data_IF_399640388713
#
_entry.id   IF_399640388713
#
_cell.length_a   1.000
_cell.length_b   1.000
_cell.length_c   1.000
_cell.angle_alpha   90.00
_cell.angle_beta   90.00
_cell.angle_gamma   90.00
#
_symmetry.space_group_name_H-M   'P 1'
#
loop_
_entity.id
_entity.type
_entity.pdbx_description
1 polymer ?
#
# COMPACT_ATOMS: atom_id res chain seq x y z
N UNK A 1 -20.67 -10.50 -17.27
CA UNK A 1 -21.21 -10.70 -15.94
C UNK A 1 -19.98 -10.16 -15.39
N UNK A 2 -20.15 -9.39 -14.68
CA UNK A 2 -19.14 -8.37 -13.26
C UNK A 2 -18.77 -9.97 -12.15
N UNK A 3 -17.90 -10.11 -12.04
CA UNK A 3 -17.58 -11.47 -10.98
C UNK A 3 -18.05 -10.68 -9.13
N UNK A 4 -18.36 -11.60 -8.90
CA UNK A 4 -18.13 -11.43 -7.73
C UNK A 4 -17.11 -10.94 -6.43
N UNK A 5 -16.20 -11.74 -7.02
CA UNK A 5 -14.87 -10.95 -6.71
C UNK A 5 -14.64 -9.94 -6.86
N UNK A 6 -15.09 -9.08 -7.81
CA UNK A 6 -15.05 -7.74 -8.38
C UNK A 6 -16.05 -6.63 -7.18
N UNK A 7 -17.06 -7.00 -7.33
CA UNK A 7 -17.96 -6.12 -6.25
C UNK A 7 -17.43 -6.56 -4.78
N UNK A 8 -16.98 -7.62 -4.19
CA UNK A 8 -16.57 -7.83 -2.92
C UNK A 8 -15.53 -6.98 -2.63
N UNK A 9 -14.18 -6.57 -3.84
CA UNK A 9 -12.96 -6.26 -3.67
C UNK A 9 -13.02 -4.74 -4.19
N UNK A 10 -13.98 -4.25 -4.45
CA UNK A 10 -14.49 -2.95 -4.83
C UNK A 10 -15.39 -2.00 -3.08
N UNK A 11 -16.12 -3.08 -3.00
CA UNK A 11 -17.43 -2.65 -2.00
C UNK A 11 -15.89 -2.55 -0.88
N UNK A 12 -15.14 -3.38 -0.28
CA UNK A 12 -14.26 -2.94 1.20
C UNK A 12 -12.68 -2.21 0.61
N UNK A 13 -12.69 -2.18 -0.61
CA UNK A 13 -11.61 -0.85 -0.97
C UNK A 13 -12.37 0.41 -0.92
N UNK A 14 -13.74 0.35 -1.23
CA UNK A 14 -14.41 1.79 -1.04
C UNK A 14 -14.26 2.30 0.81
N UNK A 15 -14.71 1.31 1.25
CA UNK A 15 -15.18 1.78 3.14
C UNK A 15 -13.82 1.83 3.16
N UNK A 16 -12.72 1.05 2.67
CA UNK A 16 -11.09 1.44 3.33
C UNK A 16 -10.60 2.52 3.21
N UNK A 17 -10.87 3.03 1.54
CA UNK A 17 -10.63 4.23 1.44
C UNK A 17 -11.27 6.25 1.93
N UNK A 18 -12.55 5.46 2.62
CA UNK A 18 -13.51 6.70 2.92
C UNK A 18 -12.83 6.72 4.47
N UNK A 19 -12.50 5.63 5.41
CA UNK A 19 -12.07 5.74 6.73
C UNK A 19 -10.95 6.32 6.53
N UNK A 20 -9.86 6.04 5.31
CA UNK A 20 -8.23 6.49 5.48
C UNK A 20 -8.69 8.15 5.55
N UNK A 21 -9.62 8.37 4.57
CA UNK A 21 -9.61 9.66 3.93
C UNK A 21 -10.27 10.74 5.49
N UNK A 22 -11.70 9.80 6.01
CA UNK A 22 -11.60 10.66 7.12
C UNK A 22 -10.33 10.77 8.16
N UNK A 23 -9.48 9.96 8.68
CA UNK A 23 -8.28 9.47 9.14
C UNK A 23 -7.57 10.77 9.13
N UNK A 24 -7.00 11.02 7.79
CA UNK A 24 -6.50 11.88 7.06
C UNK A 24 -7.07 13.36 7.02
N UNK A 25 -8.17 13.31 6.70
CA UNK A 25 -9.02 14.85 7.13
C UNK A 25 -8.78 15.24 8.50
N UNK A 26 -9.41 14.68 9.41
CA UNK A 26 -9.34 14.72 10.91
C UNK A 26 -7.65 15.12 11.35
N UNK A 27 -6.64 14.24 10.97
CA UNK A 27 -5.47 15.11 10.99
C UNK A 27 -4.74 16.25 10.45
N UNK A 28 -5.10 16.44 9.09
CA UNK A 28 -5.08 18.08 8.52
C UNK A 28 -5.79 18.66 9.51
N UNK A 29 -6.82 18.36 9.68
CA UNK A 29 -7.70 19.44 10.49
C UNK A 29 -7.03 20.03 11.98
N UNK A 30 -6.79 18.74 12.65
CA UNK A 30 -5.80 18.95 13.95
C UNK A 30 -4.52 19.13 13.67
N UNK A 31 -3.93 19.85 12.55
CA UNK A 31 -2.35 19.34 12.18
C UNK A 31 -1.60 19.59 13.24
N UNK A 32 -1.63 20.87 14.13
CA UNK A 32 -1.25 21.26 15.82
C UNK A 32 -0.82 19.98 16.61
N UNK A 33 -2.04 19.38 16.98
CA UNK A 33 -1.53 17.79 17.25
C UNK A 33 -0.87 16.57 16.55
N UNK A 34 -0.85 16.72 15.88
CA UNK A 34 -0.32 15.90 14.92
C UNK A 34 1.01 15.70 13.63
N UNK A 35 1.78 17.10 14.20
CA UNK A 35 2.48 17.48 13.40
C UNK A 35 3.88 17.06 13.79
N UNK A 36 3.93 15.44 13.20
CA UNK A 36 5.21 14.21 13.48
C UNK A 36 5.21 13.84 12.63
N UNK A 37 6.61 13.83 11.75
CA UNK A 37 7.03 12.73 10.99
C UNK A 37 6.17 11.52 10.47
N UNK A 38 6.35 11.29 11.29
CA UNK A 38 5.11 9.98 11.12
C UNK A 38 3.81 10.30 10.49
N UNK A 39 3.10 11.23 11.12
CA UNK A 39 1.92 11.43 10.67
C UNK A 39 2.42 12.02 9.19
N UNK A 40 2.95 12.97 9.05
CA UNK A 40 3.62 13.25 7.56
C UNK A 40 3.77 12.14 6.82
N UNK A 41 4.21 10.61 6.83
CA UNK A 41 4.86 9.57 6.25
C UNK A 41 3.37 9.30 5.93
N UNK A 42 2.37 9.18 6.95
CA UNK A 42 0.97 8.39 6.91
C UNK A 42 0.64 9.16 5.67
N UNK A 43 0.31 10.74 5.78
CA UNK A 43 -0.42 11.24 5.25
C UNK A 43 -0.43 10.89 3.37
N UNK A 44 0.94 11.06 2.92
CA UNK A 44 1.72 10.63 2.35
C UNK A 44 2.00 9.62 1.25
N UNK A 45 1.83 8.58 2.22
CA UNK A 45 1.39 7.25 1.66
C UNK A 45 -0.49 7.02 1.63
N UNK A 46 -0.90 7.96 2.09
CA UNK A 46 -2.51 8.06 1.65
C UNK A 46 -2.85 8.41 0.46
N UNK A 47 -1.63 9.22 -0.28
CA UNK A 47 -2.09 9.95 -1.10
C UNK A 47 -1.18 8.97 -2.30
N UNK A 48 -0.25 7.89 -2.12
CA UNK A 48 -0.02 7.37 -2.75
C UNK A 48 -0.60 5.84 -3.07
N UNK A 49 -1.16 5.74 -2.02
CA UNK A 49 -2.13 4.43 -1.70
C UNK A 49 -3.32 4.89 -2.46
N UNK A 50 -4.28 5.87 -2.63
CA UNK A 50 -5.34 6.37 -3.71
C UNK A 50 -4.84 6.23 -4.79
N UNK A 51 -3.11 7.04 -5.26
CA UNK A 51 -2.90 6.12 -6.76
C UNK A 51 -2.82 4.90 -7.80
N UNK A 52 -2.50 4.13 -6.54
CA UNK A 52 -2.20 2.71 -6.47
C UNK A 52 -3.58 2.15 -6.63
N UNK A 53 -4.68 2.39 -6.06
CA UNK A 53 -6.01 1.64 -5.61
C UNK A 53 -6.74 2.31 -7.27
N UNK A 54 -6.72 3.36 -7.35
CA UNK A 54 -7.39 4.09 -8.68
C UNK A 54 -6.85 3.82 -10.25
N UNK A 55 -5.17 3.21 -10.04
CA UNK A 55 -4.40 2.93 -11.03
C UNK A 55 -4.89 1.60 -11.52
N UNK A 56 -4.44 0.49 -10.19
CA UNK A 56 -5.17 -0.88 -9.92
C UNK A 56 -6.40 -1.24 -10.61
N UNK A 57 -7.41 -0.07 -10.65
CA UNK A 57 -8.69 -0.25 -11.22
C UNK A 57 -8.85 -0.47 -12.51
N UNK A 58 -7.91 0.61 -13.49
CA UNK A 58 -7.43 0.53 -14.76
C UNK A 58 -6.94 -0.34 -14.91
N UNK A 59 -5.85 -1.02 -14.39
CA UNK A 59 -4.92 -1.77 -15.04
C UNK A 59 -4.99 -3.52 -14.82
N UNK A 60 -5.42 -3.52 -13.62
CA UNK A 60 -6.00 -4.85 -13.24
C UNK A 60 -7.56 -5.52 -13.02
N UNK A 61 -8.25 -4.25 -12.10
CA UNK A 61 -9.34 -4.89 -11.72
C UNK A 61 -10.40 -4.93 -12.69
N UNK A 62 -10.88 -3.66 -13.36
CA UNK A 62 -11.69 -4.11 -14.00
C UNK A 62 -11.67 -4.76 -15.62
N UNK A 63 -9.96 -4.90 -15.94
CA UNK A 63 -9.84 -6.28 -16.97
C UNK A 63 -9.96 -7.56 -16.65
N UNK A 64 -9.26 -8.16 -15.68
CA UNK A 64 -9.58 -8.75 -15.04
C UNK A 64 -10.36 -9.64 -14.60
N UNK A 65 -11.69 -8.77 -14.53
CA UNK A 65 -13.24 -9.27 -13.92
C UNK A 65 -14.04 -8.60 -15.30
N UNK A 66 -13.95 -8.88 -16.52
CA UNK A 66 -14.78 -8.71 -17.79
C UNK A 66 -13.99 -9.49 -18.74
N UNK A 67 -14.95 -10.81 -18.83
CA UNK A 67 -15.44 -11.74 -19.91
C UNK A 67 -15.52 -11.11 -21.38
N UNK A 68 -14.87 -11.77 -22.75
CA UNK A 68 -14.99 -11.71 -23.60
C UNK A 68 -16.56 -10.85 -24.25
N UNK A 69 -17.91 -11.94 -23.69
CA UNK A 69 -18.89 -11.60 -24.49
C UNK A 69 -19.21 -10.64 -23.08
N UNK A 70 -18.76 -10.16 -22.44
CA UNK A 70 -19.40 -9.20 -21.54
C UNK A 70 -20.19 -8.05 -21.65
N UNK A 71 -20.74 -7.28 -20.95
CA UNK A 71 -21.68 -6.12 -21.45
C UNK A 71 -20.53 -4.70 -21.94
N UNK A 72 -19.25 -4.89 -20.92
CA UNK A 72 -18.57 -3.75 -20.54
C UNK A 72 -16.74 -4.40 -21.85
N UNK A 73 -17.15 -5.32 -22.28
CA UNK A 73 -15.62 -6.19 -22.94
C UNK A 73 -15.37 -4.88 -24.22
N UNK A 74 -16.69 -4.38 -24.79
CA UNK A 74 -16.23 -3.38 -25.50
C UNK A 74 -14.85 -1.97 -24.79
N UNK A 75 -15.08 -1.77 -24.15
CA UNK A 75 -13.99 -0.58 -23.27
C UNK A 75 -12.69 -1.20 -23.50
N UNK A 76 -12.32 -2.55 -23.08
CA UNK A 76 -10.73 -2.69 -23.74
C UNK A 76 -10.67 -2.90 -24.80
N UNK A 77 -11.71 -4.06 -26.05
CA UNK A 77 -11.41 -4.55 -27.24
C UNK A 77 -11.26 -3.32 -27.90
N UNK A 78 -11.64 -1.99 -27.58
CA UNK A 78 -11.49 -0.59 -28.51
C UNK A 78 -9.95 -0.50 -28.30
N UNK A 79 -9.09 -0.89 -26.89
CA UNK A 79 -8.00 -0.80 -26.77
C UNK A 79 -7.04 -1.76 -27.04
N UNK A 80 -7.61 -2.99 -27.60
CA UNK A 80 -6.62 -4.07 -27.90
C UNK A 80 -5.83 -3.94 -28.94
N UNK A 81 -5.51 -3.34 -29.78
CA UNK A 81 -4.51 -3.11 -30.55
C UNK A 81 -2.97 -2.52 -30.46
N UNK A 82 -2.58 -3.35 -30.45
CA UNK A 82 -0.79 -3.21 -30.14
C UNK A 82 -0.19 -2.01 -30.80
N UNK A 83 -0.65 -1.83 -31.93
CA UNK A 83 -0.57 -0.55 -33.15
C UNK A 83 -0.91 0.92 -33.19
N UNK A 84 -2.12 0.83 -32.82
CA UNK A 84 -2.87 2.09 -32.26
C UNK A 84 -2.53 2.97 -31.18
N UNK A 85 -2.18 4.00 -31.13
CA UNK A 85 -1.60 4.82 -29.95
C UNK A 85 -2.29 4.96 -28.72
N UNK A 86 -2.56 4.15 -28.12
CA UNK A 86 -2.99 4.07 -26.43
C UNK A 86 -2.19 5.07 -25.41
N UNK A 87 -2.16 5.89 -26.05
CA UNK A 87 -0.92 6.80 -25.16
C UNK A 87 -1.82 6.96 -23.33
N UNK A 88 -2.73 7.15 -22.70
CA UNK A 88 -3.17 6.62 -21.62
C UNK A 88 -2.68 5.26 -20.70
N UNK A 89 -3.09 4.57 -21.63
CA UNK A 89 -3.05 3.04 -21.04
C UNK A 89 -1.51 2.78 -20.47
N UNK A 90 -0.48 3.27 -21.55
CA UNK A 90 1.19 2.98 -21.06
C UNK A 90 1.29 3.50 -19.85
N UNK A 91 0.87 4.94 -19.36
CA UNK A 91 0.81 5.84 -18.77
C UNK A 91 0.75 5.17 -17.10
N UNK A 92 -0.50 4.67 -17.35
CA UNK A 92 -1.17 3.74 -16.17
C UNK A 92 -0.47 2.46 -15.97
N UNK A 93 0.09 2.04 -16.96
CA UNK A 93 0.30 0.42 -17.20
C UNK A 93 2.38 0.97 -16.19
N UNK A 94 2.33 1.99 -16.72
CA UNK A 94 3.69 2.25 -16.38
C UNK A 94 3.54 2.68 -14.46
N UNK A 95 2.62 3.53 -14.39
CA UNK A 95 2.19 3.93 -13.07
C UNK A 95 2.24 2.49 -12.04
N UNK A 96 1.64 1.71 -12.60
CA UNK A 96 1.64 0.43 -11.84
C UNK A 96 2.89 -0.27 -11.57
N UNK A 97 3.58 -0.12 -12.20
CA UNK A 97 5.26 -1.10 -11.89
C UNK A 97 5.48 0.03 -10.60
N UNK A 98 4.94 1.78 -11.51
CA UNK A 98 6.01 2.14 -10.31
C UNK A 98 5.62 2.62 -9.12
N UNK A 99 4.76 1.86 -8.78
CA UNK A 99 3.90 2.06 -7.67
C UNK A 99 4.14 0.63 -6.32
N UNK A 100 4.13 0.01 -7.53
CA UNK A 100 4.93 -1.51 -6.44
C UNK A 100 6.40 -1.17 -5.51
N UNK A 101 7.37 -0.40 -5.94
CA UNK A 101 8.41 0.10 -5.81
C UNK A 101 8.19 1.03 -5.05
N UNK A 102 7.24 2.30 -5.29
CA UNK A 102 6.97 3.08 -3.81
C UNK A 102 6.61 2.89 -2.96
N UNK A 103 5.51 1.72 -3.06
CA UNK A 103 4.91 0.90 -1.59
C UNK A 103 5.91 0.62 -0.61
N UNK A 104 6.77 -0.48 -1.56
CA UNK A 104 7.68 -1.26 -0.75
C UNK A 104 8.98 -0.14 0.18
N UNK A 105 8.93 1.18 -0.57
CA UNK A 105 9.95 2.24 -0.35
C UNK A 105 9.24 2.60 0.77
N UNK A 106 8.55 2.94 0.78
CA UNK A 106 7.25 3.62 1.53
C UNK A 106 7.13 2.89 3.36
N UNK A 107 6.89 1.48 2.84
CA UNK A 107 7.15 0.68 3.97
C UNK A 107 8.21 0.68 4.80
N UNK A 108 9.58 0.98 3.96
CA UNK A 108 10.97 0.77 4.18
C UNK A 108 10.98 2.21 5.10
N UNK A 109 10.95 3.21 4.90
CA UNK A 109 11.08 4.34 5.66
C UNK A 109 10.53 4.67 6.64
N UNK A 110 9.32 4.19 6.64
CA UNK A 110 7.67 4.03 7.73
C UNK A 110 9.00 3.32 9.10
N UNK A 111 9.43 2.35 8.32
CA UNK A 111 10.31 0.97 9.46
C UNK A 111 11.60 1.92 9.98
N UNK A 112 12.08 2.39 9.20
CA UNK A 112 13.56 3.70 9.42
C UNK A 112 13.03 4.81 10.23
N UNK A 113 12.07 5.29 10.11
CA UNK A 113 11.20 6.77 10.83
C UNK A 113 11.61 6.03 12.23
N UNK A 114 10.77 4.81 12.13
CA UNK A 114 10.16 4.46 13.70
C UNK A 114 11.95 3.85 14.42
N UNK A 115 12.87 3.24 13.86
CA UNK A 115 13.97 2.77 14.18
C UNK A 115 14.77 4.05 14.76
N UNK A 116 15.00 4.87 14.20
CA UNK A 116 15.27 6.44 14.23
C UNK A 116 15.14 6.86 15.61
N UNK A 117 13.89 6.91 14.95
CA UNK A 117 12.94 7.78 17.00
C UNK A 117 13.68 6.86 17.94
N UNK A 118 13.91 5.25 17.96
CA UNK A 118 14.45 4.20 19.05
C UNK A 118 16.09 4.92 19.35
N UNK A 119 16.66 5.35 17.92
CA UNK A 119 18.02 5.12 18.22
C UNK A 119 18.69 6.37 18.52
N UNK A 120 18.22 7.67 18.16
CA UNK A 120 18.20 9.07 18.08
C UNK A 120 17.09 9.62 19.01
N UNK A 121 16.46 9.31 19.97
CA UNK A 121 15.35 10.06 20.96
C UNK A 121 15.60 11.29 20.88
N UNK A 122 16.43 12.06 21.17
CA UNK A 122 16.76 13.23 21.55
C UNK A 122 16.35 14.35 19.69
N UNK A 123 17.09 13.97 18.99
CA UNK A 123 17.27 14.57 17.46
C UNK A 123 16.65 13.68 16.35
N UNK A 124 15.70 12.64 16.30
CA UNK A 124 15.12 12.08 15.31
C UNK A 124 14.35 13.41 14.67
N UNK A 125 13.33 14.23 14.71
CA UNK A 125 13.04 15.09 14.36
C UNK A 125 13.85 16.50 13.57
N UNK A 126 14.20 16.69 14.57
CA UNK A 126 15.41 17.56 13.58
C UNK A 126 16.07 17.13 12.49
N UNK A 127 16.49 15.67 12.57
CA UNK A 127 16.94 14.63 11.06
C UNK A 127 16.12 14.77 9.92
N UNK A 128 15.00 14.34 10.48
CA UNK A 128 13.59 13.85 9.79
C UNK A 128 13.14 14.96 8.76
N UNK A 129 12.34 16.16 9.54
CA UNK A 129 11.97 16.73 8.83
C UNK A 129 12.84 17.63 7.67
N UNK A 130 13.89 18.17 7.72
CA UNK A 130 14.70 18.54 6.41
C UNK A 130 15.11 16.97 5.76
N UNK A 131 14.93 15.79 6.01
CA UNK A 131 15.78 15.03 5.06
C UNK A 131 14.31 13.96 4.48
N UNK A 132 12.83 14.28 5.09
CA UNK A 132 12.01 13.89 4.52
C UNK A 132 11.73 14.13 2.76
N UNK A 133 11.51 15.29 2.84
CA UNK A 133 11.21 15.86 0.99
C UNK A 133 12.15 15.11 0.14
N UNK A 134 13.21 15.22 0.39
CA UNK A 134 14.74 14.32 -0.12
C UNK A 134 14.29 12.84 -0.31
N UNK A 135 14.25 12.38 0.69
CA UNK A 135 13.33 10.36 1.09
C UNK A 135 12.23 10.53 -0.14
N UNK A 136 11.08 11.08 -0.27
CA UNK A 136 10.01 11.42 -0.76
C UNK A 136 10.41 11.34 -2.36
N UNK A 137 11.61 12.47 -2.96
CA UNK A 137 12.03 12.77 -4.31
C UNK A 137 12.64 11.47 -4.77
N UNK A 138 13.47 10.55 -3.80
CA UNK A 138 14.32 9.92 -4.05
C UNK A 138 12.98 8.41 -4.59
N UNK A 139 12.15 8.73 -3.52
CA UNK A 139 10.82 7.63 -3.43
C UNK A 139 10.10 7.10 -4.91
N UNK A 140 10.06 8.43 -5.00
CA UNK A 140 9.22 8.77 -6.82
C UNK A 140 10.37 8.88 -7.90
N UNK A 141 11.20 9.50 -7.84
CA UNK A 141 12.42 9.58 -8.84
C UNK A 141 13.12 8.53 -9.58
N UNK A 142 13.64 7.10 -8.50
CA UNK A 142 14.23 6.31 -8.91
C UNK A 142 12.93 5.40 -9.70
N UNK A 143 11.65 4.98 -8.91
CA UNK A 143 10.49 4.02 -9.66
C UNK A 143 10.47 4.49 -11.16
N UNK A 144 10.04 5.85 -11.03
CA UNK A 144 9.67 6.36 -12.63
C UNK A 144 10.96 6.02 -13.60
N UNK A 145 12.30 6.55 -13.40
CA UNK A 145 13.64 6.09 -14.57
C UNK A 145 13.12 4.61 -14.55
N UNK A 146 13.44 3.62 -13.47
CA UNK A 146 13.44 2.23 -14.24
C UNK A 146 12.31 1.88 -14.44
N UNK A 147 11.32 2.47 -14.78
CA UNK A 147 9.59 1.79 -15.30
C UNK A 147 9.56 2.78 -16.98
N UNK A 148 10.63 3.95 -17.32
CA UNK A 148 10.78 4.42 -18.53
C UNK A 148 10.94 3.49 -19.58
N UNK A 149 11.21 2.65 -19.75
CA UNK A 149 11.05 1.66 -21.06
C UNK A 149 9.05 1.45 -21.22
N UNK A 150 9.16 1.20 -20.20
CA UNK A 150 7.49 0.62 -20.29
C UNK A 150 6.39 2.16 -20.72
N UNK A 151 7.09 3.29 -20.14
CA UNK A 151 6.12 4.22 -20.59
C UNK A 151 6.70 4.62 -22.66
N UNK A 152 7.38 4.31 -23.04
CA UNK A 152 8.01 5.18 -23.91
C UNK A 152 7.50 3.77 -25.13
N UNK A 153 6.71 2.83 -25.01
CA UNK A 153 6.03 1.73 -25.11
C UNK A 153 4.61 1.57 -25.71
N UNK A 154 3.80 1.08 -26.43
CA UNK A 154 2.71 1.18 -26.04
C UNK A 154 1.92 0.14 -25.42
N UNK A 155 1.06 0.42 -24.67
CA UNK A 155 0.48 -0.46 -24.27
C UNK A 155 -1.43 -0.82 -24.22
N UNK A 156 -1.48 -2.05 -24.32
CA UNK A 156 -2.85 -2.97 -24.95
C UNK A 156 -3.27 -3.31 -24.04
N UNK A 157 -4.93 -3.64 -24.38
CA UNK A 157 -5.53 -5.11 -23.54
C UNK A 157 -5.30 -6.11 -24.20
N UNK A 158 -4.98 -7.35 -23.59
CA UNK A 158 -5.09 -8.82 -24.51
C UNK A 158 -6.23 -10.00 -23.75
N UNK A 159 -7.08 -10.26 -24.45
CA UNK A 159 -8.03 -11.25 -23.72
C UNK A 159 -7.48 -12.95 -23.51
N UNK A 160 -6.83 -13.38 -22.29
CA UNK A 160 -6.48 -14.42 -22.44
C UNK A 160 -7.56 -15.79 -22.04
N UNK A 161 -7.55 -16.42 -22.78
CA UNK A 161 -8.75 -17.76 -22.52
C UNK A 161 -8.71 -18.58 -21.16
N UNK A 162 -6.96 -18.60 -21.08
CA UNK A 162 -6.73 -19.71 -19.99
C UNK A 162 -7.18 -18.80 -18.34
N UNK A 163 -7.39 -17.41 -18.46
CA UNK A 163 -8.02 -16.36 -17.20
C UNK A 163 -9.26 -16.39 -17.64
N UNK A 164 -9.79 -16.33 -18.36
CA UNK A 164 -11.58 -15.87 -19.07
C UNK A 164 -11.78 -14.55 -19.13
N UNK A 165 -10.12 -13.66 -19.09
CA UNK A 165 -10.28 -12.23 -18.93
C UNK A 165 -9.19 -11.20 -19.56
N UNK A 166 -9.11 -10.16 -19.23
CA UNK A 166 -8.64 -9.27 -20.37
C UNK A 166 -6.82 -8.76 -18.82
N UNK A 167 -6.18 -9.01 -20.00
CA UNK A 167 -4.58 -8.67 -19.58
C UNK A 167 -3.79 -7.34 -20.22
N UNK A 168 -3.62 -6.19 -19.30
CA UNK A 168 -2.71 -5.72 -19.91
C UNK A 168 -1.55 -5.70 -19.87
N UNK A 169 -1.18 -5.53 -21.31
CA UNK A 169 0.44 -5.77 -21.72
C UNK A 169 0.59 -4.49 -22.41
N UNK A 170 2.48 -4.44 -22.24
CA UNK A 170 3.18 -3.46 -23.33
C UNK A 170 3.90 -4.61 -24.41
N UNK A 171 4.00 -3.52 -25.91
CA UNK A 171 4.84 -4.06 -26.42
C UNK A 171 6.48 -4.04 -26.10
N UNK A 172 6.70 -3.66 -24.80
CA UNK A 172 7.83 -3.57 -24.53
C UNK A 172 7.97 -4.85 -23.74
N UNK A 173 9.28 -5.71 -23.55
CA UNK A 173 9.68 -6.97 -22.70
C UNK A 173 9.68 -6.29 -22.00
N UNK A 174 8.65 -6.23 -20.58
CA UNK A 174 9.04 -6.11 -19.13
C UNK A 174 9.16 -6.84 -18.46
N UNK A 175 10.07 -8.36 -18.64
CA UNK A 175 10.93 -9.36 -17.84
C UNK A 175 11.71 -8.48 -17.20
N UNK A 176 12.42 -7.85 -17.98
CA UNK A 176 13.80 -7.03 -17.50
C UNK A 176 13.39 -5.85 -16.25
N UNK A 177 12.16 -5.27 -16.59
CA UNK A 177 11.65 -4.58 -15.31
C UNK A 177 10.94 -5.21 -13.83
N UNK A 178 10.64 -6.39 -14.71
CA UNK A 178 10.53 -7.23 -13.42
C UNK A 178 10.89 -8.04 -12.60
N UNK A 179 12.25 -8.50 -13.09
CA UNK A 179 13.12 -9.01 -12.71
C UNK A 179 14.29 -7.89 -11.90
N UNK A 180 14.17 -6.06 -12.26
CA UNK A 180 14.80 -5.36 -10.92
C UNK A 180 13.67 -5.04 -10.21
N UNK A 181 12.39 -5.53 -10.55
CA UNK A 181 11.40 -5.16 -9.05
C UNK A 181 11.48 -6.38 -8.41
N UNK A 182 11.47 -7.50 -8.63
CA UNK A 182 11.87 -8.85 -7.58
C UNK A 182 13.32 -8.30 -7.14
N UNK A 183 14.10 -8.15 -7.36
CA UNK A 183 15.56 -7.88 -6.58
C UNK A 183 15.40 -6.74 -5.99
N UNK A 184 14.81 -5.82 -6.33
CA UNK A 184 14.67 -4.59 -4.91
C UNK A 184 13.49 -4.52 -3.76
N UNK A 185 12.53 -5.50 -4.51
CA UNK A 185 11.46 -6.07 -3.11
C UNK A 185 11.89 -6.76 -2.40
N UNK A 186 12.74 -8.03 -2.62
CA UNK A 186 14.05 -9.06 -1.88
C UNK A 186 14.71 -7.82 -0.64
N UNK A 187 15.69 -6.96 -1.82
CA UNK A 187 16.20 -6.24 -0.96
C UNK A 187 15.85 -5.01 0.16
N UNK A 188 14.56 -4.54 -0.05
CA UNK A 188 14.25 -3.44 0.39
C UNK A 188 13.24 -4.42 1.70
N UNK A 189 13.07 -5.31 1.50
CA UNK A 189 11.94 -6.11 2.51
C UNK A 189 13.38 -6.22 2.96
N UNK A 190 14.46 -7.38 3.38
CA UNK A 190 15.81 -7.30 4.22
C UNK A 190 16.00 -6.09 4.57
N UNK A 191 15.94 -4.72 4.20
CA UNK A 191 16.32 -3.73 5.07
C UNK A 191 15.11 -3.50 5.73
N UNK A 192 13.92 -3.35 5.52
CA UNK A 192 12.17 -3.23 6.66
C UNK A 192 13.10 -4.29 7.59
N UNK A 193 13.18 -5.47 6.93
CA UNK A 193 13.13 -6.93 8.64
C UNK A 193 14.05 -6.32 9.19
N UNK A 194 15.52 -6.11 9.10
CA UNK A 194 16.41 -5.48 9.78
C UNK A 194 16.01 -4.50 10.58
N UNK A 195 15.92 -3.44 10.18
CA UNK A 195 15.34 -1.78 10.94
C UNK A 195 13.93 -2.41 12.02
N UNK A 196 13.18 -3.37 11.26
CA UNK A 196 11.83 -3.48 12.88
C UNK A 196 12.46 -4.34 13.67
N UNK A 197 13.76 -5.51 13.49
CA UNK A 197 13.99 -6.44 14.37
C UNK A 197 14.54 -5.84 15.64
N UNK A 198 15.72 -4.41 14.85
CA UNK A 198 16.47 -3.87 15.44
C UNK A 198 16.13 -2.68 16.59
N UNK A 199 14.60 -2.40 16.03
CA UNK A 199 13.57 -1.42 16.37
C UNK A 199 13.22 -2.02 17.98
N UNK A 200 12.73 -3.33 17.56
CA UNK A 200 12.16 -4.17 18.83
C UNK A 200 12.97 -4.29 19.68
N UNK A 201 14.46 -4.80 19.49
CA UNK A 201 15.41 -5.34 20.56
C UNK A 201 15.71 -4.04 21.34
N UNK A 202 15.77 -2.49 20.58
CA UNK A 202 16.10 -1.79 21.35
C UNK A 202 14.53 -1.50 22.14
N UNK A 203 13.75 -1.39 21.69
CA UNK A 203 12.43 -1.24 22.57
C UNK A 203 12.72 -1.69 23.46
N UNK A 204 13.01 -3.47 23.41
CA UNK A 204 12.63 -4.37 24.96
C UNK A 204 13.92 -3.76 26.10
N UNK A 205 14.97 -2.88 25.64
CA UNK A 205 16.12 -2.43 26.92
C UNK A 205 15.60 -1.41 26.95
N UNK A 206 14.58 -0.15 26.34
CA UNK A 206 13.86 0.91 26.93
C UNK A 206 12.30 0.99 27.34
N UNK A 207 11.97 -0.11 28.10
CA UNK A 207 11.01 -0.77 28.94
C UNK A 207 10.37 0.75 29.60
N UNK A 208 10.86 1.37 30.22
CA UNK A 208 10.76 2.35 30.98
C UNK A 208 10.26 3.82 30.87
N UNK A 209 10.87 3.56 29.70
CA UNK A 209 10.75 5.16 28.71
C UNK A 209 9.66 5.60 27.57
N UNK A 210 9.49 4.85 27.32
CA UNK A 210 8.68 5.04 25.73
C UNK A 210 7.12 4.67 26.37
N UNK A 211 6.57 5.50 25.66
CA UNK A 211 4.99 5.70 25.75
C UNK A 211 4.41 3.91 25.21
N UNK A 212 3.04 3.27 26.09
CA UNK A 212 2.63 3.02 25.52
C UNK A 212 2.23 2.95 24.47
N UNK A 213 1.44 3.87 23.98
CA UNK A 213 1.15 4.90 22.47
C UNK A 213 2.48 4.61 21.13
N UNK A 214 3.19 4.96 21.66
CA UNK A 214 4.72 4.92 20.76
C UNK A 214 5.08 3.11 20.81
N UNK A 215 4.60 2.23 21.43
CA UNK A 215 5.11 1.38 21.56
C UNK A 215 3.79 0.68 20.03
N UNK A 216 2.39 0.75 20.73
CA UNK A 216 1.79 0.75 19.42
C UNK A 216 1.82 1.29 18.78
N UNK A 217 2.98 2.25 18.12
CA UNK A 217 2.88 2.73 16.44
C UNK A 217 4.51 1.89 15.99
N UNK A 218 5.17 1.01 16.72
CA UNK A 218 5.88 -0.22 16.49
C UNK A 218 5.21 -1.12 15.90
N UNK A 219 4.25 -1.81 16.27
CA UNK A 219 3.40 -2.75 16.33
C UNK A 219 2.47 -2.32 14.70
N UNK A 220 2.02 -1.31 14.22
CA UNK A 220 1.73 -0.91 12.85
C UNK A 220 2.87 -0.94 11.82
N UNK A 221 4.24 -0.64 12.13
CA UNK A 221 5.39 -1.08 11.50
C UNK A 221 5.49 -2.66 11.38
N UNK A 222 5.22 -3.38 12.38
CA UNK A 222 5.40 -4.72 12.12
C UNK A 222 4.31 -5.33 11.37
N UNK A 223 3.94 -5.05 11.54
CA UNK A 223 2.18 -5.19 10.81
C UNK A 223 2.57 -5.14 9.45
N UNK A 224 2.73 -4.23 8.85
CA UNK A 224 3.02 -4.01 7.57
C UNK A 224 4.48 -4.30 6.91
N UNK A 225 5.19 -5.07 8.10
CA UNK A 225 6.58 -5.61 7.33
C UNK A 225 5.79 -7.06 7.19
N UNK A 226 4.83 -8.15 7.90
CA UNK A 226 4.39 -9.10 7.77
C UNK A 226 3.56 -9.25 6.26
N UNK A 227 2.80 -8.22 6.08
CA UNK A 227 2.17 -7.86 4.32
C UNK A 227 3.12 -7.76 3.44
N UNK A 228 4.10 -7.27 4.12
CA UNK A 228 5.50 -6.58 2.92
C UNK A 228 6.00 -8.11 2.50
N UNK A 229 6.48 -9.06 3.73
CA UNK A 229 6.61 -10.37 3.49
C UNK A 229 5.66 -11.67 2.73
N UNK A 230 4.29 -11.06 2.43
CA UNK A 230 3.65 -11.71 2.12
C UNK A 230 3.49 -11.71 0.84
N UNK A 231 3.44 -10.22 0.68
CA UNK A 231 3.53 -9.64 -1.06
C UNK A 231 4.68 -10.08 -1.77
N UNK A 232 5.83 -10.44 -1.10
CA UNK A 232 7.18 -10.63 -1.35
C UNK A 232 6.74 -12.18 -1.61
N UNK A 233 6.54 -12.95 -0.82
CA UNK A 233 6.15 -14.51 -1.07
C UNK A 233 5.09 -14.32 -2.29
N UNK A 234 4.04 -14.05 -2.61
CA UNK A 234 3.29 -13.85 -3.59
C UNK A 234 3.87 -13.53 -4.91
N UNK A 235 4.61 -12.82 -4.95
CA UNK A 235 5.46 -12.11 -5.99
C UNK A 235 6.80 -13.36 -6.29
N UNK A 236 6.88 -14.22 -5.82
CA UNK A 236 8.45 -15.06 -5.93
C UNK A 236 7.44 -16.20 -6.27
N UNK A 237 6.46 -16.61 -6.10
CA UNK A 237 5.91 -18.03 -6.38
C UNK A 237 5.78 -17.50 -7.93
N UNK A 238 4.74 -16.16 -7.99
CA UNK A 238 4.76 -16.06 -9.82
C UNK A 238 6.02 -16.42 -10.64
N UNK A 239 6.99 -15.60 -10.26
CA UNK A 239 8.32 -15.58 -10.63
C UNK A 239 9.00 -17.00 -10.88
N UNK A 240 8.36 -18.04 -9.93
CA UNK A 240 9.56 -19.21 -9.97
C UNK A 240 8.24 -20.50 -10.62
N UNK A 241 7.48 -20.03 -10.96
CA UNK A 241 6.40 -21.15 -11.49
C UNK A 241 5.67 -20.15 -13.28
N UNK A 242 6.53 -19.21 -13.33
CA UNK A 242 6.50 -18.31 -14.70
C UNK A 242 6.78 -19.99 -15.80
N UNK A 243 7.32 -21.19 -15.99
CA UNK A 243 7.29 -22.02 -16.56
C UNK A 243 6.13 -23.08 -16.65
N UNK A 244 5.59 -22.92 -15.33
CA UNK A 244 4.74 -23.80 -15.45
C UNK A 244 3.10 -22.97 -14.52
N UNK A 245 2.42 -22.42 -15.69
CA UNK A 245 1.03 -22.14 -15.39
C UNK A 245 -0.02 -22.95 -15.21
N UNK A 246 0.01 -24.14 -14.90
CA UNK A 246 -1.12 -25.05 -14.90
C UNK A 246 -0.94 -25.54 -13.18
N UNK A 247 0.48 -25.47 -12.71
CA UNK A 247 0.71 -25.37 -11.16
C UNK A 247 -0.43 -24.69 -10.35
N UNK A 248 -1.24 -25.64 -9.70
CA UNK A 248 -1.57 -25.01 -8.09
C UNK A 248 -1.49 -23.82 -7.39
N UNK A 249 0.04 -23.81 -7.52
CA UNK A 249 0.18 -22.52 -6.65
C UNK A 249 -0.03 -21.53 -7.73
N UNK A 250 0.94 -21.82 -8.88
CA UNK A 250 0.59 -20.44 -9.55
C UNK A 250 -1.33 -19.52 -9.79
N UNK A 251 -1.71 -20.73 -10.41
CA UNK A 251 -3.43 -20.16 -10.32
C UNK A 251 -3.90 -19.80 -9.09
N UNK A 252 -3.36 -20.31 -7.46
CA UNK A 252 -3.31 -19.48 -6.53
C UNK A 252 -3.18 -18.27 -6.27
N UNK A 253 -1.87 -18.04 -6.59
CA UNK A 253 -1.05 -16.52 -6.66
C UNK A 253 -1.65 -15.38 -7.46
N UNK A 254 -2.31 -16.12 -8.34
CA UNK A 254 -2.83 -14.87 -9.78
C UNK A 254 -3.87 -14.43 -8.43
N UNK A 255 -4.75 -15.76 -7.75
CA UNK A 255 -6.13 -15.32 -7.70
C UNK A 255 -5.72 -13.74 -6.33
N UNK A 256 -4.61 -14.37 -5.46
CA UNK A 256 -4.56 -13.86 -4.33
C UNK A 256 -3.63 -12.58 -4.54
N UNK A 257 -3.21 -12.15 -5.55
CA UNK A 257 -2.76 -11.07 -5.74
C UNK A 257 -3.54 -9.82 -5.66
N UNK A 258 -4.77 -9.63 -6.09
CA UNK A 258 -5.49 -8.34 -5.65
C UNK A 258 -5.35 -8.25 -4.57
N UNK A 259 -5.64 -9.59 -3.35
CA UNK A 259 -6.27 -8.97 -2.20
C UNK A 259 -4.76 -8.86 -1.41
N UNK A 260 -3.96 -9.49 -1.60
CA UNK A 260 -2.54 -8.83 -1.21
C UNK A 260 -1.77 -7.71 -1.57
N UNK A 261 -2.04 -7.40 -3.11
CA UNK A 261 -2.16 -5.87 -3.07
C UNK A 261 -2.52 -5.21 -2.58
N UNK A 262 -3.81 -5.08 -1.83
CA UNK A 262 -4.90 -4.10 -1.20
C UNK A 262 -4.94 -4.35 0.53
N UNK A 263 -4.17 -5.60 0.82
CA UNK A 263 -3.48 -5.44 2.26
C UNK A 263 -2.06 -4.46 2.46
N UNK A 264 -1.77 -4.42 0.97
CA UNK A 264 -0.44 -3.46 1.22
C UNK A 264 -1.09 -2.33 1.27
N UNK A 265 -2.27 -2.01 0.40
CA UNK A 265 -2.57 -0.65 0.67
C UNK A 265 -3.80 0.08 0.95
N UNK A 266 -4.44 -0.71 1.86
CA UNK A 266 -5.86 -0.45 2.63
C UNK A 266 -5.17 -1.17 4.04
N UNK A 267 -4.18 -1.16 4.76
CA UNK A 267 -4.09 -2.13 5.72
C UNK A 267 -3.26 -0.41 6.85
N UNK A 268 -3.18 0.10 6.24
CA UNK A 268 -2.38 1.58 6.57
C UNK A 268 -3.52 1.84 8.23
N UNK A 269 -5.26 2.68 7.39
CA UNK A 269 -5.94 3.12 7.81
C UNK A 269 -6.70 1.90 9.35
N UNK A 270 -6.46 0.81 9.15
CA UNK A 270 -7.28 -0.19 9.93
C UNK A 270 -6.32 -0.35 11.69
N UNK A 271 -4.98 -0.31 11.03
CA UNK A 271 -3.75 -0.57 12.17
C UNK A 271 -3.83 0.60 12.97
N UNK A 272 -3.85 1.68 12.37
CA UNK A 272 -3.79 3.00 12.76
C UNK A 272 -4.88 3.50 13.53
N UNK A 273 -6.12 2.96 13.59
CA UNK A 273 -7.50 2.41 14.06
C UNK A 273 -6.92 2.20 15.44
N UNK A 274 -6.19 0.40 15.19
CA UNK A 274 -6.46 -0.45 16.30
C UNK A 274 -5.65 -0.17 17.45
N UNK A 275 -4.48 0.24 16.71
CA UNK A 275 -3.48 0.06 17.85
C UNK A 275 -3.18 1.62 18.55
N UNK A 276 -3.93 3.07 17.40
CA UNK A 276 -3.64 4.39 18.23
C UNK A 276 -5.12 4.72 18.85
N UNK A 277 -4.78 4.80 20.04
CA UNK A 277 -6.30 5.19 21.03
C UNK A 277 -5.85 6.87 21.36
N UNK A 278 -5.24 7.31 20.61
CA UNK A 278 -5.45 8.94 20.40
C UNK A 278 -6.32 9.05 19.28
N UNK A 279 -5.99 8.05 18.22
CA UNK A 279 -6.70 8.51 16.87
C UNK A 279 -7.93 8.09 16.90
N UNK A 280 -8.49 7.00 17.27
CA UNK A 280 -9.74 6.78 17.46
C UNK A 280 -10.41 7.41 18.80
N UNK A 281 -10.11 7.87 19.71
CA UNK A 281 -11.09 9.16 20.49
C UNK A 281 -11.12 10.23 19.58
N UNK A 282 -10.13 10.91 19.30
CA UNK A 282 -10.41 12.07 18.08
C UNK A 282 -10.92 11.60 16.77
N UNK A 283 -10.84 10.17 16.52
CA UNK A 283 -12.01 10.04 15.30
C UNK A 283 -13.09 9.89 15.80
N UNK A 284 -13.94 9.61 16.85
CA UNK A 284 -15.14 9.55 17.44
C UNK A 284 -15.29 11.27 18.05
N UNK A 285 -14.86 11.68 18.63
CA UNK A 285 -15.19 13.29 18.87
C UNK A 285 -15.72 14.09 17.45
N UNK A 286 -14.88 13.95 16.50
CA UNK A 286 -15.12 14.63 15.57
C UNK A 286 -15.87 14.20 14.66
N UNK A 287 -16.24 13.01 14.22
CA UNK A 287 -16.91 11.74 13.12
C UNK A 287 -18.39 11.68 13.65
N UNK A 288 -18.29 11.04 14.85
CA UNK A 288 -19.40 10.41 15.80
C UNK A 288 -20.04 10.62 17.30
N UNK A 289 -21.24 11.67 17.01
CA UNK A 289 -21.33 12.26 18.35
C UNK A 289 -21.85 11.53 19.47
N UNK A 290 -22.55 10.44 18.81
CA UNK A 290 -22.71 9.26 19.79
C UNK A 290 -21.80 8.72 20.63
N UNK A 291 -20.86 8.14 20.01
CA UNK A 291 -19.64 7.90 20.85
C UNK A 291 -18.60 8.35 21.80
N UNK A 292 -19.24 9.51 21.66
CA UNK A 292 -18.56 10.77 22.61
C UNK A 292 -18.86 10.79 23.93
N UNK A 293 -20.29 9.79 23.71
CA UNK A 293 -20.49 9.59 25.90
C UNK A 293 -20.16 8.47 26.40
N UNK A 294 -20.33 7.39 25.38
CA UNK A 294 -19.36 5.85 25.87
C UNK A 294 -17.88 6.16 26.63
N UNK A 295 -17.02 7.34 26.01
CA UNK A 295 -15.17 7.70 26.39
C UNK A 295 -15.28 8.45 27.48
N UNK A 296 -16.44 9.12 27.48
CA UNK A 296 -16.41 10.20 28.53
C UNK A 296 -16.91 8.70 29.75
N UNK A 297 -17.86 8.14 29.88
CA UNK A 297 -18.18 7.38 31.46
C UNK A 297 -17.44 6.44 31.23
N UNK A 298 -16.38 5.87 30.55
CA UNK A 298 -15.08 4.86 30.37
C UNK A 298 -13.92 5.78 31.31
N UNK A 299 -14.00 7.28 31.47
CA UNK A 299 -12.59 7.49 31.88
C UNK A 299 -13.31 8.03 33.63
N UNK A 300 -14.38 8.00 33.50
CA UNK A 300 -15.11 8.82 35.14
C UNK A 300 -14.24 7.11 35.59
N UNK A 301 -13.19 7.12 36.82
CA UNK A 301 -13.33 6.73 37.77
C UNK A 301 -14.54 6.66 39.01
N UNK A 302 -15.01 4.58 38.34
CA UNK A 302 -15.82 4.66 39.91
C UNK A 302 -15.97 5.04 41.44
N UNK A 303 -16.13 6.34 41.55
CA UNK A 303 -16.15 6.87 42.89
C UNK A 303 -17.49 6.07 43.36
N UNK A 304 -17.97 5.27 43.94
CA UNK A 304 -19.22 4.75 44.95
C UNK A 304 -18.97 3.28 43.88
N UNK A 305 -19.81 2.32 44.44
CA UNK A 305 -19.39 2.02 45.73
C UNK A 305 -18.45 0.59 46.38
#
# INVERSE_FOLDING_TARGET
MLTVQFLITTAYGAASFYLYTLIVYMMIKRWTEYNTTFFKLFIIEYCFNVVTFLNSFITLRAPQNTCKDCIFSFLFDRNSSPNEDNSPLQYFFTLHYAMAYIQYSMTFLVALNRLSMVLLVNSYEKFWRPALPVFICLVIAYPLLVTLPISSNNAYYIYVPGLLAYTTKSVADVTEVLSNLKNFMIGITVLTTVANILALIRLKCLHSRISGAERNLFTVSFVSLIIQLLALADTLVLFLSAADTASVGTQTAKVLMPFVSDLLTLNHPWTLMYFSTKVRVSMANDHFPSMRNQVKDANTPSSVY
#
